data_IF_281622720270
#
_entry.id   IF_281622720270
#
_cell.length_a   1.000
_cell.length_b   1.000
_cell.length_c   1.000
_cell.angle_alpha   90.00
_cell.angle_beta   90.00
_cell.angle_gamma   90.00
#
_symmetry.space_group_name_H-M   'P 1'
#
loop_
_entity.id
_entity.type
_entity.pdbx_description
1 polymer ?
#
# COMPACT_ATOMS: atom_id res chain seq x y z
N UNK A 1 -1.22 15.04 -23.60
CA UNK A 1 -2.16 14.97 -22.20
C UNK A 1 -3.58 15.41 -22.92
N UNK A 2 -4.47 14.43 -22.61
CA UNK A 2 -6.03 14.83 -23.30
C UNK A 2 -6.90 15.88 -21.77
N UNK A 3 -6.60 17.21 -21.88
CA UNK A 3 -7.10 18.36 -21.04
C UNK A 3 -8.70 18.04 -20.50
N UNK A 4 -9.29 17.04 -21.58
CA UNK A 4 -11.09 16.67 -21.30
C UNK A 4 -11.30 15.73 -20.92
N UNK A 5 -10.51 14.96 -20.23
CA UNK A 5 -10.72 14.05 -19.27
C UNK A 5 -11.71 14.56 -18.05
N UNK A 6 -12.67 13.88 -17.53
CA UNK A 6 -13.08 14.37 -16.43
C UNK A 6 -13.24 13.07 -15.84
N UNK A 7 -13.50 13.64 -14.35
CA UNK A 7 -13.57 12.43 -12.64
C UNK A 7 -15.04 11.76 -13.29
N UNK A 8 -15.44 10.55 -13.35
CA UNK A 8 -16.49 9.89 -12.76
C UNK A 8 -17.31 10.22 -11.41
N UNK A 9 -17.99 10.20 -11.19
CA UNK A 9 -18.50 10.05 -9.52
C UNK A 9 -19.65 8.56 -9.73
N UNK A 10 -18.73 7.83 -8.85
CA UNK A 10 -19.44 6.21 -8.62
C UNK A 10 -20.59 6.97 -7.60
N UNK A 11 -21.66 5.91 -7.42
CA UNK A 11 -22.32 5.76 -6.36
C UNK A 11 -21.87 5.64 -4.83
N UNK A 12 -21.29 4.22 -5.44
CA UNK A 12 -20.55 3.49 -4.35
C UNK A 12 -19.46 4.22 -4.00
N UNK A 13 -19.02 4.87 -2.86
CA UNK A 13 -17.77 5.43 -2.39
C UNK A 13 -17.08 4.55 -1.10
N UNK A 14 -16.02 5.39 -0.91
CA UNK A 14 -15.09 4.66 0.28
C UNK A 14 -15.56 4.70 1.21
N UNK A 15 -16.61 5.35 1.62
CA UNK A 15 -17.53 5.15 3.12
C UNK A 15 -18.57 4.25 3.04
N UNK A 16 -18.81 3.85 1.89
CA UNK A 16 -20.00 2.32 1.82
C UNK A 16 -18.70 1.18 1.73
N UNK A 17 -17.61 1.33 1.35
CA UNK A 17 -17.24 0.15 1.32
C UNK A 17 -16.39 -0.01 2.70
N UNK A 18 -16.41 1.21 3.36
CA UNK A 18 -15.82 1.08 4.90
C UNK A 18 -16.65 0.22 5.70
N UNK A 19 -17.55 0.58 5.61
CA UNK A 19 -18.64 -0.07 5.90
C UNK A 19 -19.35 -1.49 6.29
N UNK A 20 -19.19 -1.35 4.59
CA UNK A 20 -19.48 -3.43 4.53
C UNK A 20 -18.21 -4.08 5.14
N UNK A 21 -16.97 -3.47 5.72
CA UNK A 21 -15.95 -3.86 6.43
C UNK A 21 -15.88 -3.61 7.34
N UNK A 22 -16.66 -3.09 8.09
CA UNK A 22 -16.52 -2.66 9.21
C UNK A 22 -15.25 -2.25 10.01
N UNK A 23 -14.72 -1.26 9.22
CA UNK A 23 -13.63 -0.30 9.90
C UNK A 23 -13.59 0.76 8.98
N UNK A 24 -12.34 1.29 9.23
CA UNK A 24 -11.94 2.89 8.90
C UNK A 24 -10.48 2.72 8.15
N UNK A 25 -10.80 2.67 6.74
CA UNK A 25 -9.70 2.73 6.33
C UNK A 25 -8.70 3.38 6.40
N UNK A 26 -7.12 2.81 5.94
CA UNK A 26 -5.93 3.48 6.36
C UNK A 26 -4.76 2.70 5.72
N UNK A 27 -3.67 4.02 5.93
CA UNK A 27 -2.44 3.13 5.54
C UNK A 27 -1.45 3.23 6.19
N UNK A 28 -0.83 2.06 6.87
CA UNK A 28 0.05 2.19 7.86
C UNK A 28 1.63 2.12 7.39
N UNK A 29 2.40 2.77 6.90
CA UNK A 29 3.63 2.77 6.16
C UNK A 29 5.11 2.94 7.20
N UNK A 30 5.50 1.84 7.15
CA UNK A 30 6.77 1.36 7.93
C UNK A 30 7.96 1.18 6.73
N UNK A 31 8.86 1.87 7.12
CA UNK A 31 10.32 2.27 6.50
C UNK A 31 11.55 1.71 7.10
N UNK A 32 12.67 1.63 6.77
CA UNK A 32 13.72 1.12 7.76
C UNK A 32 14.43 0.39 6.73
N UNK A 33 15.97 0.34 7.03
CA UNK A 33 16.94 -0.37 6.43
C UNK A 33 16.68 -2.11 6.14
N UNK A 34 17.13 -2.62 5.25
CA UNK A 34 17.19 -4.08 5.09
C UNK A 34 17.67 -5.00 6.71
N UNK A 35 17.15 -5.68 6.71
CA UNK A 35 17.61 -6.59 8.09
C UNK A 35 17.13 -5.62 9.51
N UNK A 36 16.11 -4.49 9.46
CA UNK A 36 15.57 -4.05 10.49
C UNK A 36 14.80 -4.57 11.28
N UNK A 37 13.97 -6.05 10.62
CA UNK A 37 12.41 -5.93 11.60
C UNK A 37 11.95 -5.79 10.82
N UNK A 38 11.12 -4.95 9.94
CA UNK A 38 10.45 -4.29 9.42
C UNK A 38 9.54 -5.53 8.99
N UNK A 39 9.77 -6.35 8.05
CA UNK A 39 8.96 -7.60 7.41
C UNK A 39 8.29 -8.15 8.70
N UNK A 40 9.11 -8.46 9.61
CA UNK A 40 8.48 -9.25 10.66
C UNK A 40 7.62 -8.43 11.74
N UNK A 41 7.29 -7.47 11.37
CA UNK A 41 6.61 -6.06 12.47
C UNK A 41 5.47 -6.09 11.22
N UNK A 42 6.06 -6.04 10.24
CA UNK A 42 4.34 -5.41 9.03
C UNK A 42 3.47 -6.62 9.17
N UNK A 43 4.28 -8.25 9.45
CA UNK A 43 3.59 -9.11 9.26
C UNK A 43 2.89 -9.67 10.86
N UNK A 44 3.12 -9.34 11.97
CA UNK A 44 2.89 -9.41 13.09
C UNK A 44 1.24 -8.52 13.42
N UNK A 45 1.75 -7.24 12.94
CA UNK A 45 0.41 -6.29 12.64
C UNK A 45 -0.75 -6.53 11.85
N UNK A 46 -0.49 -6.86 10.35
CA UNK A 46 -1.37 -7.43 9.85
C UNK A 46 -1.77 -9.13 10.29
N UNK A 47 -0.91 -9.57 10.91
CA UNK A 47 -1.61 -11.11 11.61
C UNK A 47 -2.95 -10.35 12.79
N UNK A 48 -2.46 -9.27 13.55
CA UNK A 48 -3.21 -9.16 14.72
C UNK A 48 -4.34 -8.89 14.29
N UNK A 49 -4.00 -7.85 13.34
CA UNK A 49 -5.45 -7.00 12.51
C UNK A 49 -6.32 -7.92 11.81
N UNK A 50 -6.13 -9.18 11.28
CA UNK A 50 -6.84 -10.19 11.05
C UNK A 50 -7.66 -10.66 11.94
N UNK A 51 -6.61 -11.24 13.26
CA UNK A 51 -7.17 -11.67 14.03
C UNK A 51 -8.82 -10.69 15.16
N UNK A 52 -8.48 -9.49 15.03
CA UNK A 52 -9.63 -8.38 15.25
C UNK A 52 -10.64 -8.32 13.87
N UNK A 53 -10.66 -8.91 13.27
CA UNK A 53 -11.61 -9.47 12.03
C UNK A 53 -11.79 -8.08 11.01
N UNK A 54 -10.43 -7.81 11.01
CA UNK A 54 -10.39 -6.57 9.91
C UNK A 54 -9.67 -6.82 8.84
N UNK A 55 -9.96 -6.35 7.46
CA UNK A 55 -9.63 -6.60 6.54
C UNK A 55 -8.55 -5.93 5.68
N UNK A 56 -7.31 -6.60 5.94
CA UNK A 56 -5.95 -5.77 5.62
C UNK A 56 -5.01 -6.14 4.22
N UNK A 57 -4.05 -5.12 3.75
CA UNK A 57 -3.35 -6.20 2.79
C UNK A 57 -1.99 -5.90 3.48
N UNK A 58 -1.06 -6.61 2.66
CA UNK A 58 0.79 -6.28 3.19
C UNK A 58 1.41 -5.78 1.51
N UNK A 59 1.54 -4.49 1.30
CA UNK A 59 2.53 -4.41 0.27
C UNK A 59 3.84 -4.32 0.95
N UNK A 60 4.33 -5.40 0.76
CA UNK A 60 5.70 -5.82 0.95
C UNK A 60 6.64 -5.70 -0.61
N UNK A 61 7.95 -4.42 -0.26
CA UNK A 61 8.69 -4.02 -1.26
C UNK A 61 9.44 -5.06 -2.18
N UNK A 62 9.64 -6.36 -1.55
CA UNK A 62 10.54 -7.57 -2.07
C UNK A 62 9.43 -7.97 -3.09
N UNK A 63 8.19 -8.20 -2.61
CA UNK A 63 6.86 -9.13 -3.21
C UNK A 63 6.72 -8.08 -4.50
N UNK A 64 6.44 -6.92 -4.56
CA UNK A 64 5.83 -6.15 -5.47
C UNK A 64 7.23 -5.88 -6.31
N UNK A 65 8.63 -6.30 -6.51
CA UNK A 65 9.54 -6.20 -7.39
C UNK A 65 9.25 -7.73 -8.31
N UNK A 66 8.28 -8.58 -7.88
CA UNK A 66 8.39 -9.94 -8.87
C UNK A 66 7.19 -9.37 -9.47
N UNK A 67 6.55 -8.34 -9.36
CA UNK A 67 4.96 -7.80 -10.20
C UNK A 67 5.10 -6.45 -10.67
N UNK A 68 4.09 -5.84 -9.59
CA UNK A 68 3.98 -4.47 -9.97
C UNK A 68 5.31 -3.10 -10.72
N UNK A 69 6.37 -3.74 -9.76
CA UNK A 69 7.68 -3.03 -9.83
C UNK A 69 8.87 -4.31 -10.67
N UNK A 70 8.17 -5.10 -11.48
CA UNK A 70 9.52 -5.90 -11.59
C UNK A 70 10.53 -5.70 -12.96
N UNK A 71 9.61 -4.40 -13.27
CA UNK A 71 10.44 -3.35 -14.61
C UNK A 71 12.28 -2.45 -14.22
N UNK A 72 11.73 -2.32 -12.64
CA UNK A 72 12.73 -1.45 -12.26
C UNK A 72 13.97 -1.84 -11.43
N UNK A 73 14.98 -1.44 -11.60
CA UNK A 73 16.12 -1.71 -10.80
C UNK A 73 16.67 -0.56 -9.69
N UNK A 74 17.77 -1.12 -8.79
CA UNK A 74 18.15 -0.27 -8.00
C UNK A 74 18.17 1.06 -7.81
N UNK A 75 18.99 1.56 -9.05
CA UNK A 75 19.13 3.44 -9.42
C UNK A 75 17.89 4.31 -8.34
N UNK A 76 18.78 5.53 -8.02
CA UNK A 76 17.89 6.12 -7.30
C UNK A 76 16.76 6.32 -7.78
N UNK A 77 17.00 6.66 -9.43
CA UNK A 77 15.22 7.09 -10.20
C UNK A 77 14.04 5.93 -9.93
N UNK A 78 14.63 4.64 -9.71
CA UNK A 78 13.74 3.27 -10.20
C UNK A 78 13.00 3.37 -8.51
N UNK A 79 14.24 3.76 -7.75
CA UNK A 79 13.47 3.70 -6.63
C UNK A 79 12.79 4.74 -5.80
N UNK A 80 12.71 5.82 -6.31
CA UNK A 80 11.82 7.09 -6.09
C UNK A 80 10.35 6.39 -6.80
N UNK A 81 10.57 5.94 -8.31
CA UNK A 81 9.23 5.34 -9.03
C UNK A 81 9.01 4.20 -8.16
N UNK A 82 9.51 3.40 -7.75
CA UNK A 82 9.06 2.49 -6.88
C UNK A 82 8.07 2.93 -5.47
N UNK A 83 8.54 3.28 -4.84
CA UNK A 83 7.47 4.33 -3.99
C UNK A 83 6.49 5.10 -4.87
N UNK A 84 6.21 5.86 -5.69
CA UNK A 84 5.55 6.46 -5.97
C UNK A 84 4.63 5.38 -7.21
N UNK A 85 4.76 3.76 -6.87
CA UNK A 85 3.86 3.06 -7.73
C UNK A 85 3.26 2.60 -6.25
N UNK A 86 4.04 2.35 -5.43
CA UNK A 86 3.38 1.56 -4.35
C UNK A 86 2.50 2.98 -3.75
N UNK A 87 2.72 4.01 -3.64
CA UNK A 87 2.07 5.14 -3.13
C UNK A 87 0.55 4.96 -3.22
N UNK A 88 0.50 5.05 -4.83
CA UNK A 88 -0.57 5.28 -5.48
C UNK A 88 -1.33 4.11 -5.52
N UNK A 89 -0.92 2.65 -5.73
CA UNK A 89 -1.81 1.36 -5.45
C UNK A 89 -2.30 1.78 -3.94
N UNK A 90 -1.35 1.85 -2.77
CA UNK A 90 -1.78 1.93 -1.50
C UNK A 90 -3.35 2.69 -1.19
N UNK A 91 -3.11 4.26 -2.18
CA UNK A 91 -4.20 4.70 -2.22
C UNK A 91 -5.99 4.49 -2.83
N UNK A 92 -5.56 3.91 -3.80
CA UNK A 92 -6.63 3.04 -4.82
C UNK A 92 -7.06 1.58 -3.74
N UNK A 93 -6.14 0.76 -2.84
CA UNK A 93 -6.77 -0.19 -1.76
C UNK A 93 -7.69 0.34 -0.78
N UNK A 94 -7.13 1.63 -0.22
CA UNK A 94 -7.32 2.71 1.03
C UNK A 94 -8.94 3.12 0.06
N UNK A 95 -8.88 3.29 -0.34
CA UNK A 95 -10.04 4.14 -1.23
C UNK A 95 -11.15 2.67 -1.36
N UNK A 96 -10.74 1.55 -1.45
CA UNK A 96 -11.54 0.04 -1.45
C UNK A 96 -11.95 0.17 0.23
N UNK A 97 -11.48 0.58 0.87
CA UNK A 97 -11.69 0.41 2.51
C UNK A 97 -11.58 -0.39 3.12
N UNK A 98 -9.93 -0.74 2.49
CA UNK A 98 -9.31 -2.11 3.18
C UNK A 98 -8.54 -1.15 4.47
N UNK A 99 -7.31 -1.62 5.11
CA UNK A 99 -6.30 -1.27 5.84
C UNK A 99 -5.41 -1.70 5.17
N UNK A 100 -3.76 -0.89 4.85
CA UNK A 100 -2.98 -1.39 4.12
C UNK A 100 -1.44 -1.17 4.91
N UNK A 101 -1.41 -2.11 5.11
CA UNK A 101 0.35 -1.93 5.53
C UNK A 101 1.13 -2.10 4.22
N UNK A 102 1.87 -0.87 4.33
CA UNK A 102 3.14 -1.08 3.29
C UNK A 102 4.66 -1.15 4.01
N UNK A 103 5.50 -2.10 3.40
CA UNK A 103 6.82 -2.23 3.83
C UNK A 103 7.89 -2.64 3.39
N UNK A 104 8.50 -0.57 3.05
CA UNK A 104 9.46 -0.91 2.20
C UNK A 104 10.64 -0.35 2.77
N UNK A 105 11.79 -0.70 2.00
CA UNK A 105 13.39 -0.07 2.64
C UNK A 105 13.45 1.29 2.07
N UNK A 106 14.12 1.65 3.19
CA UNK A 106 14.24 2.85 3.04
C UNK A 106 15.20 3.42 2.16
N UNK A 107 14.73 4.25 1.07
CA UNK A 107 16.12 4.62 0.41
C UNK A 107 17.63 5.17 0.84
N UNK A 108 17.31 6.03 1.86
CA UNK A 108 17.91 6.91 2.29
C UNK A 108 18.53 6.39 3.92
N UNK A 109 19.65 6.96 4.13
CA UNK A 109 20.09 6.20 5.32
C UNK A 109 20.23 7.59 6.01
#
# INVERSE_FOLDING_TARGET
MDKNIQLQKFEVMQIDRAKLKNQKPMCLWMTGLSGSGKTSLANALDSELYKMKKHTYILDGDNLRLGLNSDLVFSKKDRNENVRRVAETAKLMVDSGLIVVVGLISPFR
#
